data_IF_509728977360
#
_entry.id   IF_509728977360
#
_cell.length_a   1.000
_cell.length_b   1.000
_cell.length_c   1.000
_cell.angle_alpha   90.00
_cell.angle_beta   90.00
_cell.angle_gamma   90.00
#
_symmetry.space_group_name_H-M   'P 1'
#
loop_
_entity.id
_entity.type
_entity.pdbx_description
1 polymer ?
#
# COMPACT_ATOMS: atom_id res chain seq x y z
N UNK A 1 43.08 11.78 40.78
CA UNK A 1 42.81 10.81 39.40
C UNK A 1 41.37 10.38 39.47
N UNK A 2 40.53 11.30 39.01
CA UNK A 2 38.97 10.36 38.01
C UNK A 2 38.75 10.91 37.34
N UNK A 3 38.95 10.65 36.22
CA UNK A 3 38.13 11.00 35.23
C UNK A 3 36.81 10.11 34.37
N UNK A 4 36.15 9.75 34.83
CA UNK A 4 34.82 9.12 34.39
C UNK A 4 34.22 9.42 33.74
N UNK A 5 34.09 8.81 32.33
CA UNK A 5 33.20 8.49 31.01
C UNK A 5 32.18 9.21 30.86
N UNK A 6 32.50 10.12 29.87
CA UNK A 6 31.39 10.33 29.12
C UNK A 6 30.79 9.40 27.77
N UNK A 7 29.69 8.93 28.75
CA UNK A 7 28.78 7.91 27.41
C UNK A 7 28.39 8.58 26.39
N UNK A 8 28.85 8.70 25.19
CA UNK A 8 28.08 9.44 23.91
C UNK A 8 27.50 8.83 23.87
N UNK A 9 25.94 8.93 23.89
CA UNK A 9 24.67 8.70 23.43
C UNK A 9 24.83 8.84 22.03
N UNK A 10 25.08 7.63 21.11
CA UNK A 10 25.50 7.94 19.63
C UNK A 10 24.08 8.71 18.78
N UNK A 11 24.12 9.97 17.93
CA UNK A 11 23.29 10.43 17.39
C UNK A 11 23.11 9.48 15.65
N UNK A 12 21.53 9.13 16.33
CA UNK A 12 20.75 8.20 15.30
C UNK A 12 20.47 8.86 13.71
N UNK A 13 21.49 9.04 12.64
CA UNK A 13 21.05 9.65 11.80
C UNK A 13 20.19 8.77 10.51
N UNK A 14 19.21 9.66 10.65
CA UNK A 14 17.94 8.47 9.97
C UNK A 14 18.25 9.10 8.26
N UNK A 15 18.14 8.26 7.17
CA UNK A 15 17.87 8.53 5.95
C UNK A 15 16.63 8.12 5.45
N UNK A 16 16.31 9.46 4.47
CA UNK A 16 14.81 9.27 3.58
C UNK A 16 14.96 8.32 2.55
N UNK A 17 14.19 7.57 1.66
CA UNK A 17 13.97 7.26 0.61
C UNK A 17 12.30 7.64 0.22
N UNK A 18 12.28 8.16 -0.92
CA UNK A 18 10.96 7.67 -1.72
C UNK A 18 11.10 6.68 -2.89
N UNK A 19 10.00 6.17 -2.30
CA UNK A 19 10.08 5.15 -3.18
C UNK A 19 8.69 4.66 -4.10
N UNK A 20 8.46 4.78 -5.47
CA UNK A 20 7.23 4.20 -5.74
C UNK A 20 6.71 3.17 -6.29
N UNK A 21 5.70 2.37 -6.91
CA UNK A 21 5.55 1.45 -7.46
C UNK A 21 6.36 0.97 -8.22
N UNK A 22 6.74 -0.35 -8.18
CA UNK A 22 7.14 -1.09 -9.55
C UNK A 22 6.01 -1.54 -10.27
N UNK A 23 5.17 -1.60 -9.78
CA UNK A 23 3.55 -1.65 -10.63
C UNK A 23 2.67 -1.80 -9.72
N UNK A 24 1.19 -1.35 -10.47
CA UNK A 24 0.20 -1.46 -9.46
C UNK A 24 -0.98 -2.01 -10.93
N UNK A 25 -2.18 -2.50 -10.22
CA UNK A 25 -2.88 -2.51 -11.13
C UNK A 25 -4.27 -2.75 -10.05
N UNK A 26 -5.55 -2.22 -10.39
CA UNK A 26 -6.97 -2.97 -9.79
C UNK A 26 -7.36 -4.09 -10.39
N UNK A 27 -8.35 -4.70 -10.05
CA UNK A 27 -9.16 -6.21 -10.29
C UNK A 27 -10.66 -5.75 -9.83
N UNK A 28 -11.51 -6.41 -10.87
CA UNK A 28 -13.31 -5.71 -11.02
C UNK A 28 -13.64 -7.07 -11.17
N UNK A 29 -14.38 -7.40 -9.94
CA UNK A 29 -15.38 -9.02 -10.35
C UNK A 29 -16.15 -8.89 -11.04
N UNK A 30 -16.97 -7.41 -11.62
CA UNK A 30 -17.77 -7.29 -12.63
C UNK A 30 -17.25 -7.66 -14.23
N UNK A 31 -15.57 -7.36 -14.05
CA UNK A 31 -14.66 -7.44 -15.48
C UNK A 31 -13.70 -8.52 -14.60
N UNK A 32 -14.29 -10.26 -14.43
CA UNK A 32 -13.19 -10.96 -14.04
C UNK A 32 -11.76 -11.24 -14.56
N UNK A 33 -12.03 -11.26 -15.90
CA UNK A 33 -11.01 -11.55 -16.52
C UNK A 33 -10.31 -10.68 -17.37
N UNK A 34 -11.46 -9.46 -17.13
CA UNK A 34 -10.61 -7.55 -17.92
C UNK A 34 -9.43 -7.30 -16.83
N UNK A 35 -7.99 -7.31 -18.03
CA UNK A 35 -6.79 -6.25 -16.69
C UNK A 35 -6.84 -5.08 -17.25
N UNK A 36 -6.32 -4.52 -15.72
CA UNK A 36 -6.46 -3.28 -15.22
C UNK A 36 -5.45 -2.81 -14.93
N UNK A 37 -3.98 -3.08 -15.49
CA UNK A 37 -2.62 -2.65 -15.13
C UNK A 37 -2.24 -1.27 -15.39
N UNK A 38 -2.80 -0.99 -16.56
CA UNK A 38 -2.55 0.38 -17.18
C UNK A 38 -3.62 1.62 -16.93
N UNK A 39 -4.30 1.23 -15.73
CA UNK A 39 -5.54 2.19 -15.52
C UNK A 39 -4.51 3.24 -14.39
N UNK A 40 -4.50 4.78 -14.87
CA UNK A 40 -4.06 5.34 -13.80
C UNK A 40 -5.25 5.82 -12.56
N UNK A 41 -5.74 4.86 -12.26
CA UNK A 41 -6.31 5.26 -10.96
C UNK A 41 -6.55 3.74 -10.42
N UNK A 42 -6.52 4.39 -8.87
CA UNK A 42 -6.78 2.32 -8.25
C UNK A 42 -8.09 2.28 -7.38
N UNK A 43 -8.96 1.25 -7.43
CA UNK A 43 -9.97 1.07 -7.29
C UNK A 43 -10.44 -0.17 -5.96
N UNK A 44 -11.04 0.38 -4.70
CA UNK A 44 -11.27 -0.26 -3.65
C UNK A 44 -13.18 -0.53 -3.55
N UNK A 45 -13.36 -1.96 -2.73
CA UNK A 45 -14.73 -1.89 -2.15
C UNK A 45 -15.94 -2.23 -3.70
N UNK A 46 -17.08 -2.54 -2.95
CA UNK A 46 -17.84 -2.07 -4.40
C UNK A 46 -18.58 -0.94 -5.13
N UNK A 47 -18.43 -1.37 -5.88
CA UNK A 47 -19.67 -0.38 -6.84
C UNK A 47 -20.87 -1.01 -7.15
N UNK A 48 -22.08 0.21 -7.09
CA UNK A 48 -23.37 -0.36 -7.20
C UNK A 48 -23.95 -1.91 -6.52
N UNK A 49 -23.21 -2.69 -6.59
CA UNK A 49 -24.33 -4.52 -6.43
C UNK A 49 -23.41 -5.14 -6.37
N UNK A 50 -23.77 -6.66 -5.28
CA UNK A 50 -23.14 -7.36 -5.51
C UNK A 50 -22.50 -8.19 -6.81
N UNK A 51 -21.12 -8.52 -6.43
CA UNK A 51 -20.72 -9.14 -7.50
C UNK A 51 -19.86 -7.97 -8.42
N UNK A 52 -19.66 -6.86 -7.82
CA UNK A 52 -19.12 -5.25 -8.90
C UNK A 52 -18.13 -4.81 -7.42
N UNK A 53 -17.48 -5.60 -6.83
CA UNK A 53 -16.22 -5.37 -6.02
C UNK A 53 -14.80 -5.22 -6.85
N UNK A 54 -14.12 -4.03 -6.32
CA UNK A 54 -12.57 -4.03 -6.47
C UNK A 54 -11.73 -3.90 -5.50
N UNK A 55 -10.30 -4.55 -5.87
CA UNK A 55 -9.15 -4.48 -5.30
C UNK A 55 -8.24 -4.08 -5.68
N UNK A 56 -7.24 -3.30 -5.16
CA UNK A 56 -6.19 -2.81 -5.82
C UNK A 56 -4.54 -3.94 -5.25
N UNK A 57 -3.70 -3.85 -6.34
CA UNK A 57 -2.88 -4.36 -6.11
C UNK A 57 -1.14 -3.39 -6.11
N UNK A 58 -0.39 -3.20 -5.33
CA UNK A 58 0.53 -2.59 -5.10
C UNK A 58 1.92 -3.36 -4.94
N UNK A 59 2.90 -3.30 -5.71
CA UNK A 59 4.32 -3.91 -5.59
C UNK A 59 5.07 -2.52 -5.51
N UNK A 60 6.10 -2.95 -4.47
CA UNK A 60 7.65 -2.00 -4.55
C UNK A 60 9.02 -2.62 -4.53
N UNK A 61 10.06 -1.96 -5.46
CA UNK A 61 10.83 -2.37 -5.26
C UNK A 61 11.80 -1.27 -3.88
N UNK A 62 12.56 -2.44 -3.15
CA UNK A 62 13.49 -2.09 -1.66
C UNK A 62 15.11 -2.21 -2.74
N UNK A 63 14.73 -1.83 -3.79
CA UNK A 63 16.96 -2.65 -4.56
C UNK A 63 17.50 -0.86 -4.42
N UNK A 64 16.46 0.29 -4.08
CA UNK A 64 17.33 1.39 -3.88
C UNK A 64 17.64 2.01 -2.31
N UNK A 65 17.42 0.94 -1.51
CA UNK A 65 17.69 1.29 -0.02
C UNK A 65 19.21 0.28 0.12
N UNK A 66 20.26 0.98 0.74
CA UNK A 66 21.46 0.20 0.35
C UNK A 66 21.42 -1.09 1.41
N UNK A 67 22.83 -2.26 1.59
CA UNK A 67 22.37 -3.36 2.07
C UNK A 67 22.92 -2.91 3.70
N UNK A 68 22.59 -3.70 4.82
CA UNK A 68 23.21 -3.37 6.44
C UNK A 68 22.15 -1.68 6.63
N UNK A 69 21.27 -1.79 6.44
CA UNK A 69 20.69 -0.77 6.97
C UNK A 69 19.53 -1.03 8.09
N UNK A 70 18.76 -0.47 8.49
CA UNK A 70 17.49 -0.43 9.79
C UNK A 70 16.88 0.22 9.26
N UNK A 71 15.55 -0.82 9.29
CA UNK A 71 14.58 -0.05 8.36
C UNK A 71 13.62 0.58 9.52
N UNK A 72 13.36 2.00 10.06
CA UNK A 72 13.22 2.41 11.19
C UNK A 72 11.78 2.33 11.18
N UNK A 73 11.02 2.96 9.77
CA UNK A 73 9.62 3.40 9.15
C UNK A 73 9.10 3.25 7.95
N UNK A 74 8.65 3.02 7.71
CA UNK A 74 7.77 2.42 6.25
C UNK A 74 6.50 2.86 5.93
N UNK A 75 6.04 4.11 5.42
CA UNK A 75 4.52 4.57 5.17
C UNK A 75 4.34 4.38 3.62
N UNK A 76 3.32 3.87 3.67
CA UNK A 76 2.51 4.25 1.95
C UNK A 76 2.14 5.13 2.37
N UNK A 77 1.60 6.35 1.25
CA UNK A 77 0.66 7.32 1.02
C UNK A 77 -0.30 6.95 -0.15
N UNK A 78 -1.53 7.21 0.04
CA UNK A 78 -2.33 6.86 -1.33
C UNK A 78 -2.88 8.77 -1.43
N UNK A 79 -3.06 8.76 -2.52
CA UNK A 79 -4.00 9.74 -2.75
C UNK A 79 -5.56 9.78 -3.43
N UNK A 80 -6.56 9.88 -2.81
CA UNK A 80 -7.59 9.88 -2.88
C UNK A 80 -8.33 11.00 -4.39
N UNK A 81 -8.42 10.21 -5.22
CA UNK A 81 -9.25 10.17 -6.85
C UNK A 81 -11.02 10.36 -6.48
N UNK A 82 -11.20 9.23 -5.93
CA UNK A 82 -12.88 9.13 -6.02
C UNK A 82 -13.42 8.43 -4.84
N UNK A 83 -14.36 9.29 -4.18
CA UNK A 83 -14.91 8.51 -2.64
C UNK A 83 -16.31 8.29 -2.89
N UNK A 84 -17.38 7.50 -2.82
CA UNK A 84 -18.58 6.94 -3.04
C UNK A 84 -19.20 6.60 -1.29
N UNK A 85 -17.89 6.58 -0.40
CA UNK A 85 -18.81 6.17 1.34
C UNK A 85 -20.03 6.93 1.26
N UNK A 86 -21.15 6.72 1.74
CA UNK A 86 -22.07 7.39 2.00
C UNK A 86 -21.79 8.30 2.86
N UNK A 87 -22.62 9.34 2.75
CA UNK A 87 -22.13 10.64 4.01
C UNK A 87 -22.78 10.53 5.45
N UNK A 88 -21.48 10.91 6.00
CA UNK A 88 -22.01 10.86 7.59
C UNK A 88 -21.59 9.35 8.27
N UNK A 89 -20.64 8.45 6.64
CA UNK A 89 -20.23 6.67 7.34
C UNK A 89 -18.66 6.84 7.04
N UNK A 90 -18.42 5.91 7.24
CA UNK A 90 -16.78 5.33 7.62
C UNK A 90 -17.14 3.87 6.74
N UNK A 91 -15.99 3.45 6.22
CA UNK A 91 -15.55 2.29 5.75
C UNK A 91 -14.39 1.19 6.16
N UNK A 92 -14.63 0.35 6.85
CA UNK A 92 -13.24 -0.51 7.41
C UNK A 92 -12.30 -1.29 6.00
N UNK A 93 -11.54 -0.40 5.19
CA UNK A 93 -10.96 -0.64 4.89
C UNK A 93 -9.60 -1.97 5.31
N UNK A 94 -8.67 -2.68 4.36
CA UNK A 94 -7.86 -3.59 4.86
C UNK A 94 -6.62 -3.36 3.68
N UNK A 95 -5.25 -3.84 4.61
CA UNK A 95 -4.12 -3.60 4.23
C UNK A 95 -3.59 -5.14 4.11
N UNK A 96 -3.88 -5.93 3.03
CA UNK A 96 -3.29 -7.37 2.90
C UNK A 96 -2.24 -7.65 2.32
N UNK A 97 -0.76 -8.82 2.64
CA UNK A 97 -0.13 -9.26 2.03
C UNK A 97 0.39 -10.22 1.20
N UNK A 98 0.29 -9.61 -0.15
CA UNK A 98 0.12 -10.72 -1.30
C UNK A 98 0.95 -12.43 -1.09
N UNK A 99 0.53 -13.12 -1.48
CA UNK A 99 1.17 -14.46 -1.15
C UNK A 99 1.33 -14.98 -2.91
N UNK A 100 1.81 -14.40 -3.63
CA UNK A 100 2.04 -15.40 -5.08
C UNK A 100 2.57 -13.97 -5.64
N UNK A 101 3.68 -14.44 -6.76
CA UNK A 101 3.86 -13.36 -7.43
C UNK A 101 2.57 -12.73 -8.78
N UNK A 102 2.73 -11.78 -9.27
CA UNK A 102 1.91 -11.46 -10.01
C UNK A 102 2.20 -10.39 -11.23
N UNK A 103 2.05 -10.32 -13.02
CA UNK A 103 2.41 -9.46 -13.53
C UNK A 103 1.19 -8.42 -13.99
N UNK A 104 1.30 -7.29 -14.06
CA UNK A 104 0.44 -6.21 -14.05
C UNK A 104 -0.09 -6.34 -15.23
N UNK A 105 0.76 -6.88 -16.92
CA UNK A 105 -0.38 -7.09 -17.52
C UNK A 105 -1.26 -8.05 -17.40
N UNK A 106 -1.41 -9.03 -16.61
CA UNK A 106 -2.02 -10.26 -16.86
C UNK A 106 -2.70 -10.40 -15.46
N UNK A 107 -2.69 -9.38 -14.50
CA UNK A 107 -3.06 -9.90 -13.45
C UNK A 107 -4.94 -9.28 -13.54
N UNK A 108 -5.84 -10.69 -13.39
CA UNK A 108 -7.54 -10.21 -13.45
C UNK A 108 -7.79 -10.53 -12.13
N UNK A 109 -9.29 -10.35 -11.74
CA UNK A 109 -10.27 -10.70 -11.21
C UNK A 109 -10.10 -12.12 -10.27
N UNK A 110 -9.88 -12.85 -11.41
CA UNK A 110 -9.95 -14.32 -11.49
C UNK A 110 -8.60 -15.18 -11.40
N UNK A 111 -7.39 -13.95 -11.79
CA UNK A 111 -5.68 -14.29 -11.69
C UNK A 111 -5.02 -14.19 -10.54
N UNK A 112 -5.81 -13.20 -9.69
CA UNK A 112 -4.93 -12.07 -8.35
C UNK A 112 -4.56 -13.16 -7.04
N UNK A 113 -3.55 -12.87 -7.03
CA UNK A 113 -2.70 -13.82 -5.67
C UNK A 113 -3.73 -13.56 -4.66
N UNK A 114 -3.60 -14.90 -3.72
CA UNK A 114 -4.21 -14.96 -2.65
C UNK A 114 -3.59 -13.94 -1.49
N UNK A 115 -4.18 -13.34 -0.59
CA UNK A 115 -3.63 -12.39 0.37
C UNK A 115 -3.87 -12.97 1.46
N UNK A 116 -3.00 -12.14 2.74
CA UNK A 116 -3.16 -12.20 4.17
C UNK A 116 -3.49 -11.12 4.72
N UNK A 117 -4.55 -10.92 5.47
CA UNK A 117 -5.04 -9.82 6.19
C UNK A 117 -3.81 -8.90 6.82
N UNK A 118 -3.05 -8.43 6.97
CA UNK A 118 -2.17 -7.40 7.79
C UNK A 118 -2.91 -6.95 9.14
N UNK A 119 -3.85 -5.53 8.64
CA UNK A 119 -4.16 -5.19 9.28
C UNK A 119 -5.68 -4.25 8.90
N UNK A 120 -6.33 -3.76 9.55
CA UNK A 120 -7.71 -2.94 9.48
C UNK A 120 -7.50 -1.27 9.30
N UNK A 121 -7.89 -0.65 8.80
CA UNK A 121 -7.93 0.81 9.34
C UNK A 121 -9.28 1.74 8.67
N UNK A 122 -9.66 2.67 9.10
CA UNK A 122 -11.06 3.38 8.80
C UNK A 122 -10.58 4.48 7.63
N UNK A 123 -11.42 4.67 7.13
CA UNK A 123 -11.90 5.95 5.71
C UNK A 123 -13.32 6.47 5.96
N UNK A 124 -13.39 7.68 6.23
CA UNK A 124 -14.61 8.34 6.18
C UNK A 124 -15.06 8.77 5.07
N UNK A 125 -15.83 9.14 4.47
CA UNK A 125 -16.78 9.95 3.75
C UNK A 125 -16.56 11.39 3.72
N UNK A 126 -15.88 11.87 5.03
CA UNK A 126 -15.71 13.28 4.74
C UNK A 126 -13.89 13.39 4.14
N UNK A 127 -13.37 12.38 3.77
CA UNK A 127 -11.94 12.41 2.86
C UNK A 127 -12.49 12.41 1.47
N UNK A 128 -12.09 13.57 1.20
CA UNK A 128 -12.27 14.68 -0.02
C UNK A 128 -11.15 13.83 -1.19
N UNK A 129 -11.16 14.06 -2.39
CA UNK A 129 -10.67 14.01 -3.39
C UNK A 129 -8.96 15.12 -3.13
N UNK A 130 -7.66 14.34 -3.05
CA UNK A 130 -6.59 14.93 -2.73
C UNK A 130 -6.35 14.63 -1.81
N UNK A 131 -7.31 14.12 -0.30
CA UNK A 131 -7.23 13.76 0.79
C UNK A 131 -5.46 12.84 0.50
N UNK A 132 -4.94 12.66 2.04
CA UNK A 132 -3.53 11.92 2.03
C UNK A 132 -4.35 10.23 2.76
N UNK A 133 -4.40 8.94 2.37
CA UNK A 133 -4.36 8.03 3.36
C UNK A 133 -2.90 7.45 3.67
N UNK A 134 -2.41 7.73 4.82
CA UNK A 134 -1.33 7.09 5.11
C UNK A 134 -1.23 5.76 6.05
N UNK A 135 -0.73 4.09 5.42
CA UNK A 135 -0.88 3.20 5.70
C UNK A 135 0.80 2.77 6.33
N UNK A 136 0.51 2.40 7.49
CA UNK A 136 2.20 1.43 8.03
C UNK A 136 2.51 0.42 7.52
N UNK A 137 3.16 0.36 6.78
CA UNK A 137 3.85 -0.74 6.80
C UNK A 137 5.15 -1.44 6.91
N UNK A 138 5.62 -0.99 7.87
CA UNK A 138 7.27 -0.92 8.65
C UNK A 138 7.45 -2.18 8.76
N UNK A 139 6.67 -3.06 9.17
CA UNK A 139 6.79 -4.64 9.84
C UNK A 139 7.15 -5.63 8.88
N UNK A 140 5.92 -5.28 7.66
CA UNK A 140 6.55 -5.82 6.42
C UNK A 140 7.30 -5.22 5.42
N UNK A 141 8.04 -4.62 5.62
CA UNK A 141 8.77 -3.41 4.66
C UNK A 141 10.14 -4.15 5.52
N UNK A 142 10.19 -4.36 6.52
CA UNK A 142 11.25 -4.91 7.49
C UNK A 142 11.77 -6.50 7.20
N UNK A 143 10.32 -7.11 6.92
CA UNK A 143 10.76 -8.64 6.49
C UNK A 143 10.87 -8.67 5.09
N UNK A 144 10.77 -7.85 4.07
CA UNK A 144 11.33 -8.10 2.84
C UNK A 144 12.35 -7.49 2.86
N UNK A 145 13.05 -6.29 3.11
CA UNK A 145 14.49 -6.02 3.41
C UNK A 145 15.10 -7.01 3.95
N UNK A 146 15.16 -7.31 4.56
CA UNK A 146 15.82 -8.87 5.52
C UNK A 146 15.55 -10.15 4.60
N UNK A 147 15.07 -10.65 3.90
CA UNK A 147 14.34 -11.27 3.03
C UNK A 147 13.43 -12.03 3.83
N UNK A 148 13.36 -12.15 4.87
CA UNK A 148 12.55 -13.03 6.09
C UNK A 148 10.85 -13.32 4.97
N UNK A 149 11.14 -12.48 4.47
CA UNK A 149 9.87 -12.92 3.75
C UNK A 149 9.59 -12.38 1.89
N UNK A 150 9.20 -13.50 1.19
CA UNK A 150 8.97 -12.76 -0.73
C UNK A 150 7.92 -11.40 -0.50
N UNK A 151 8.89 -10.79 -1.43
CA UNK A 151 8.24 -9.32 -1.47
C UNK A 151 7.31 -9.20 -2.78
N UNK A 152 5.80 -9.79 -2.81
CA UNK A 152 4.63 -9.81 -3.63
C UNK A 152 4.24 -8.68 -3.71
N UNK A 153 4.29 -7.89 -2.98
CA UNK A 153 3.57 -6.71 -2.55
C UNK A 153 2.33 -6.96 -1.69
N UNK A 154 1.23 -5.85 -1.97
CA UNK A 154 0.08 -5.57 -1.12
C UNK A 154 -1.06 -5.95 -2.03
N UNK A 155 -2.19 -6.21 -1.39
CA UNK A 155 -3.25 -6.13 -1.90
C UNK A 155 -4.10 -5.00 -0.71
N UNK A 156 -5.03 -4.10 -1.40
CA UNK A 156 -5.87 -3.47 -0.28
C UNK A 156 -7.38 -3.91 -1.07
N UNK A 157 -8.22 -3.78 0.07
CA UNK A 157 -9.42 -4.38 -0.30
C UNK A 157 -10.74 -3.35 0.59
N UNK A 158 -11.68 -2.93 0.32
CA UNK A 158 -12.48 -2.02 1.12
C UNK A 158 -13.35 -2.92 1.36
N UNK A 159 -14.62 -2.26 1.42
CA UNK A 159 -15.71 -2.84 1.91
C UNK A 159 -16.66 -3.36 0.69
N UNK A 160 -16.85 -4.99 0.16
CA UNK A 160 -17.35 -5.77 -0.55
C UNK A 160 -18.66 -6.03 -0.05
N UNK A 161 -19.49 -5.54 0.76
CA UNK A 161 -20.81 -5.95 1.17
C UNK A 161 -22.19 -4.83 0.85
N UNK A 162 -21.59 -3.55 0.50
CA UNK A 162 -22.33 -2.49 -0.17
C UNK A 162 -21.05 -1.07 -0.74
N UNK A 163 -22.18 -0.57 -1.53
CA UNK A 163 -21.77 0.22 -2.38
C UNK A 163 -20.73 1.43 -1.60
N UNK A 164 -19.57 1.21 -1.55
CA UNK A 164 -18.96 2.48 -1.26
C UNK A 164 -17.55 2.73 -1.79
N UNK A 165 -17.22 2.56 -3.42
CA UNK A 165 -16.44 2.78 -3.84
C UNK A 165 -15.57 3.89 -3.74
N UNK A 166 -14.15 3.33 -3.58
CA UNK A 166 -12.84 4.49 -2.91
C UNK A 166 -11.99 4.41 -4.10
N UNK A 167 -11.65 5.35 -4.93
CA UNK A 167 -10.74 5.18 -5.86
C UNK A 167 -9.48 6.22 -5.40
N UNK A 168 -8.65 5.26 -5.39
CA UNK A 168 -6.72 6.26 -5.33
C UNK A 168 -6.36 6.55 -7.12
N UNK A 169 -5.30 7.53 -6.69
CA UNK A 169 -4.31 7.87 -8.21
C UNK A 169 -3.40 6.45 -8.00
N UNK A 170 -2.93 5.96 -9.42
CA UNK A 170 -2.27 5.05 -9.60
C UNK A 170 -0.81 5.79 -10.20
N UNK A 171 0.07 4.67 -10.64
CA UNK A 171 1.06 4.78 -10.76
C UNK A 171 1.50 5.64 -12.51
N UNK A 172 0.37 5.71 -13.48
CA UNK A 172 0.35 6.56 -14.44
C UNK A 172 0.43 7.98 -14.33
N UNK A 173 -0.68 8.53 -13.02
CA UNK A 173 -0.61 9.63 -12.63
C UNK A 173 0.73 10.53 -11.85
N UNK A 174 0.63 11.57 -12.04
CA UNK A 174 1.57 12.56 -11.81
C UNK A 174 1.68 12.29 -9.80
N UNK A 175 0.13 12.22 -9.07
CA UNK A 175 -0.23 12.03 -8.10
C UNK A 175 0.12 10.24 -7.43
N UNK A 176 0.42 9.71 -8.10
CA UNK A 176 1.43 7.98 -7.81
C UNK A 176 1.09 7.75 -6.40
N UNK A 177 0.65 6.58 -5.84
CA UNK A 177 0.98 6.23 -4.69
C UNK A 177 2.70 6.14 -4.40
N UNK A 178 3.09 6.42 -3.33
CA UNK A 178 4.55 6.65 -2.55
C UNK A 178 4.75 5.54 -1.56
N UNK A 179 6.02 5.20 -1.31
CA UNK A 179 5.87 4.19 -0.14
C UNK A 179 7.58 5.26 0.39
N UNK A 180 7.10 5.94 1.42
CA UNK A 180 8.42 6.92 2.47
C UNK A 180 9.01 6.38 3.48
N UNK A 181 10.28 5.86 3.17
CA UNK A 181 11.02 4.61 4.13
C UNK A 181 12.48 5.52 4.94
N UNK A 182 11.55 5.53 5.84
CA UNK A 182 13.16 5.74 6.48
C UNK A 182 14.06 5.13 7.26
N UNK A 183 15.59 5.12 7.17
CA UNK A 183 16.70 3.88 7.85
C UNK A 183 17.72 4.78 8.26
N UNK A 184 18.65 4.26 9.25
CA UNK A 184 19.62 4.01 9.82
C UNK A 184 21.02 3.16 9.45
N UNK A 185 21.99 3.73 9.57
CA UNK A 185 23.21 2.47 9.75
C UNK A 185 21.97 1.49 10.84
N UNK A 186 22.61 -0.10 10.56
CA UNK A 186 22.51 -0.64 11.51
C UNK A 186 23.22 -0.87 13.40
#
# INVERSE_FOLDING_TARGET
MICTNNSRKGVIILSIKTIFPLKDAYVSQYYPSQNFGQSAYLYISQYQQTGDDYRSLLQFSLASIPPRRRIVSARLQLRIYRNEIPAGSRIRASVRRNLGSWRESTVTWNKQPASNLLYRFWISSAQSRGSIINLDLTSLVRRWYNRQTPNYGIAIRGNEARNSLLGFYGIESSRAPRLIINYSRN
#
